data_IF_332784149741
#
_entry.id   IF_332784149741
#
_cell.length_a   1.000
_cell.length_b   1.000
_cell.length_c   1.000
_cell.angle_alpha   90.00
_cell.angle_beta   90.00
_cell.angle_gamma   90.00
#
_symmetry.space_group_name_H-M   'P 1'
#
loop_
_entity.id
_entity.type
_entity.pdbx_description
1 polymer ?
#
# COMPACT_ATOMS: atom_id res chain seq x y z
N UNK A 1 -34.57 -2.71 8.27
CA UNK A 1 -34.34 -3.14 9.59
C UNK A 1 -33.54 -4.22 9.65
N UNK A 2 -32.05 -3.42 9.81
CA UNK A 2 -31.14 -4.43 10.19
C UNK A 2 -30.34 -4.56 11.14
N UNK A 3 -30.89 -6.28 12.17
CA UNK A 3 -30.07 -6.50 13.27
C UNK A 3 -28.98 -6.50 12.97
N UNK A 4 -28.02 -5.56 14.46
CA UNK A 4 -26.42 -5.02 14.67
C UNK A 4 -26.59 -6.28 15.83
N UNK A 5 -25.55 -7.15 15.71
CA UNK A 5 -25.10 -8.25 16.68
C UNK A 5 -24.06 -7.21 17.67
N UNK A 6 -24.82 -7.14 18.77
CA UNK A 6 -24.09 -7.12 20.00
C UNK A 6 -23.61 -8.22 20.48
N UNK A 7 -22.16 -7.99 21.22
CA UNK A 7 -21.62 -8.82 22.17
C UNK A 7 -20.43 -9.75 21.58
N UNK A 8 -19.19 -8.87 21.85
CA UNK A 8 -18.26 -9.51 21.83
C UNK A 8 -17.12 -8.79 22.90
N UNK A 9 -17.19 -9.50 24.06
CA UNK A 9 -16.75 -9.40 25.46
C UNK A 9 -14.86 -8.47 25.31
N UNK A 10 -14.95 -7.31 25.94
CA UNK A 10 -13.50 -6.82 26.41
C UNK A 10 -12.80 -7.57 27.34
N UNK A 11 -11.95 -8.42 26.31
CA UNK A 11 -11.04 -9.18 27.22
C UNK A 11 -10.08 -7.87 28.26
N UNK A 12 -10.48 -8.08 29.38
CA UNK A 12 -9.33 -7.33 30.15
C UNK A 12 -7.73 -7.05 29.99
N UNK A 13 -7.38 -5.78 29.24
CA UNK A 13 -5.76 -6.06 29.31
C UNK A 13 -5.24 -6.18 30.79
N UNK A 14 -4.49 -7.37 31.24
CA UNK A 14 -4.48 -7.51 32.00
C UNK A 14 -2.50 -6.94 32.05
N UNK A 15 -2.41 -5.86 33.23
CA UNK A 15 -1.19 -5.02 32.69
C UNK A 15 0.36 -6.08 32.76
N UNK A 16 0.85 -6.58 31.69
CA UNK A 16 1.79 -7.74 31.61
C UNK A 16 3.49 -7.28 31.88
N UNK A 17 3.17 -5.92 33.23
CA UNK A 17 4.49 -5.35 33.34
C UNK A 17 5.06 -6.07 34.74
N UNK A 18 4.25 -6.80 35.49
CA UNK A 18 3.74 -7.49 37.45
C UNK A 18 4.83 -8.65 36.90
N UNK A 19 4.64 -9.39 35.85
CA UNK A 19 5.34 -10.95 35.62
C UNK A 19 6.34 -10.89 35.45
N UNK A 20 6.78 -9.86 34.81
CA UNK A 20 8.57 -9.73 34.18
C UNK A 20 9.70 -9.22 35.75
N UNK A 21 8.75 -8.40 36.50
CA UNK A 21 9.72 -8.47 37.94
C UNK A 21 9.52 -9.54 39.14
N UNK A 22 8.57 -9.91 39.08
CA UNK A 22 8.17 -11.19 39.76
C UNK A 22 8.65 -12.52 39.15
N UNK A 23 9.17 -12.91 37.99
CA UNK A 23 10.11 -13.84 36.95
C UNK A 23 11.16 -13.52 37.64
N UNK A 24 12.08 -12.49 37.44
CA UNK A 24 13.29 -12.02 37.67
C UNK A 24 13.58 -12.04 39.51
N UNK A 25 12.89 -11.71 39.76
CA UNK A 25 13.02 -11.74 41.24
C UNK A 25 13.06 -13.40 41.64
N UNK A 26 11.91 -13.91 41.63
CA UNK A 26 12.02 -15.57 41.59
C UNK A 26 13.39 -16.16 41.65
N UNK A 27 13.97 -16.03 40.30
CA UNK A 27 14.73 -16.44 39.02
C UNK A 27 16.24 -16.03 40.25
N UNK A 28 16.49 -14.66 40.22
CA UNK A 28 17.40 -14.40 41.75
C UNK A 28 17.33 -15.07 43.04
N UNK A 29 15.88 -15.28 43.31
CA UNK A 29 16.13 -16.24 44.72
C UNK A 29 16.67 -17.52 44.54
N UNK A 30 15.81 -18.08 43.63
CA UNK A 30 16.43 -19.62 42.73
C UNK A 30 18.14 -19.74 42.89
N UNK A 31 18.69 -19.13 42.33
CA UNK A 31 20.46 -18.27 42.12
C UNK A 31 20.94 -18.29 43.51
N UNK A 32 20.99 -17.31 44.55
CA UNK A 32 20.96 -17.85 45.59
C UNK A 32 20.42 -18.81 46.24
N UNK A 33 19.70 -19.56 46.27
CA UNK A 33 19.08 -20.42 47.31
C UNK A 33 20.12 -21.88 46.63
N UNK A 34 20.35 -21.98 45.40
CA UNK A 34 21.18 -23.05 44.49
C UNK A 34 22.48 -22.54 45.61
N UNK A 35 23.30 -21.02 45.38
CA UNK A 35 24.65 -21.34 45.62
C UNK A 35 24.50 -21.70 46.89
N UNK A 36 23.63 -21.11 48.05
CA UNK A 36 23.61 -21.43 49.31
C UNK A 36 23.74 -22.88 50.00
N UNK A 37 22.73 -23.79 49.38
CA UNK A 37 22.93 -25.30 49.43
C UNK A 37 24.46 -25.88 48.85
N UNK A 38 24.87 -25.29 47.99
CA UNK A 38 26.18 -25.90 47.30
C UNK A 38 27.32 -25.30 48.20
N UNK A 39 27.60 -24.15 48.56
CA UNK A 39 28.37 -24.07 50.10
C UNK A 39 27.96 -24.86 51.28
N UNK A 40 26.82 -24.56 51.69
CA UNK A 40 26.62 -25.51 52.77
C UNK A 40 26.88 -27.57 52.39
N UNK A 41 27.24 -27.53 51.39
CA UNK A 41 27.24 -29.14 51.12
C UNK A 41 28.82 -28.92 51.24
N UNK A 42 29.29 -28.43 50.45
CA UNK A 42 30.93 -27.97 50.58
C UNK A 42 31.69 -27.77 52.11
N UNK A 43 30.72 -27.24 52.98
CA UNK A 43 31.31 -27.00 54.04
C UNK A 43 30.69 -27.63 55.37
N UNK A 44 29.99 -29.17 54.87
CA UNK A 44 29.28 -30.19 55.54
C UNK A 44 28.44 -29.40 57.07
N UNK A 45 27.61 -28.79 56.25
CA UNK A 45 26.16 -28.30 57.33
C UNK A 45 25.66 -29.59 57.35
N UNK A 46 24.44 -29.58 59.03
CA UNK A 46 24.10 -30.55 59.54
C UNK A 46 22.71 -30.62 58.14
N UNK A 47 22.67 -31.73 57.84
CA UNK A 47 21.51 -32.12 56.96
C UNK A 47 20.17 -31.16 57.07
N UNK A 48 19.70 -31.30 58.28
CA UNK A 48 18.59 -30.77 58.84
C UNK A 48 18.50 -28.72 58.38
N UNK A 49 19.79 -27.88 58.25
CA UNK A 49 19.58 -26.90 57.32
C UNK A 49 19.88 -26.38 56.02
N UNK A 50 20.02 -27.41 55.14
CA UNK A 50 20.35 -27.79 54.09
C UNK A 50 19.21 -28.24 53.16
N UNK A 51 18.54 -29.36 53.59
CA UNK A 51 17.15 -29.75 53.31
C UNK A 51 16.25 -29.34 52.51
N UNK A 52 15.69 -28.17 53.40
CA UNK A 52 14.78 -27.55 53.07
C UNK A 52 14.80 -26.44 51.96
N UNK A 53 16.52 -25.90 52.16
CA UNK A 53 16.33 -25.26 51.12
C UNK A 53 16.65 -26.09 49.76
N UNK A 54 16.87 -26.75 49.60
CA UNK A 54 17.10 -27.77 48.35
C UNK A 54 15.41 -28.12 47.78
N UNK A 55 14.77 -28.57 48.97
CA UNK A 55 13.36 -28.81 48.49
C UNK A 55 12.72 -27.32 47.71
N UNK A 56 12.75 -25.96 48.17
CA UNK A 56 12.36 -25.22 47.92
C UNK A 56 13.33 -24.34 46.54
N UNK A 57 14.15 -24.89 46.65
CA UNK A 57 14.78 -24.57 45.19
C UNK A 57 14.40 -25.35 44.06
N UNK A 58 14.02 -26.76 44.04
CA UNK A 58 13.70 -27.71 43.58
C UNK A 58 12.23 -27.26 42.85
N UNK A 59 11.49 -26.80 44.05
CA UNK A 59 9.41 -26.43 43.66
C UNK A 59 10.33 -25.01 42.96
N UNK A 60 10.83 -23.99 42.97
CA UNK A 60 11.02 -23.21 41.99
C UNK A 60 11.68 -23.14 40.47
N UNK A 61 12.21 -24.30 41.05
CA UNK A 61 12.89 -24.46 39.11
C UNK A 61 11.29 -25.30 38.40
N UNK A 62 10.65 -26.01 39.14
CA UNK A 62 9.30 -26.74 38.65
C UNK A 62 8.49 -25.45 38.09
N UNK A 63 8.07 -24.61 39.07
CA UNK A 63 7.56 -23.40 38.92
C UNK A 63 7.73 -22.65 37.91
N UNK A 64 9.31 -22.54 37.29
CA UNK A 64 9.47 -21.58 36.06
C UNK A 64 9.57 -23.02 35.06
N UNK A 65 9.66 -23.94 35.37
CA UNK A 65 9.40 -24.83 33.98
C UNK A 65 8.21 -25.22 33.38
N UNK A 66 7.32 -24.62 34.57
CA UNK A 66 5.58 -25.12 34.08
C UNK A 66 5.32 -23.85 33.18
N UNK A 67 5.43 -23.15 32.94
CA UNK A 67 5.17 -21.76 32.18
C UNK A 67 5.43 -22.21 30.38
N UNK A 68 6.47 -22.45 30.80
CA UNK A 68 7.52 -23.34 29.21
C UNK A 68 6.87 -24.21 29.00
N UNK A 69 5.83 -24.93 29.75
CA UNK A 69 5.23 -26.22 29.14
C UNK A 69 3.98 -25.42 28.05
N UNK A 70 3.48 -24.55 28.74
CA UNK A 70 2.52 -23.62 27.68
C UNK A 70 2.91 -22.87 26.51
N UNK A 71 4.13 -22.23 26.08
CA UNK A 71 4.61 -21.86 25.10
C UNK A 71 4.92 -22.72 23.67
N UNK A 72 5.11 -24.11 23.84
CA UNK A 72 4.76 -24.69 22.58
C UNK A 72 3.47 -24.39 22.09
N UNK A 73 2.15 -24.93 23.23
CA UNK A 73 0.81 -24.82 22.52
C UNK A 73 0.76 -23.42 21.81
N UNK A 74 1.09 -22.56 22.60
CA UNK A 74 0.78 -20.94 21.84
C UNK A 74 1.49 -20.95 20.68
N UNK A 75 2.95 -21.25 20.44
CA UNK A 75 3.61 -21.39 18.75
C UNK A 75 3.10 -22.07 18.11
N UNK A 76 2.44 -23.36 18.69
CA UNK A 76 1.88 -24.10 17.67
C UNK A 76 0.45 -23.29 17.14
N UNK A 77 -0.08 -23.03 18.22
CA UNK A 77 -1.31 -22.30 17.64
C UNK A 77 -1.14 -21.19 16.47
N UNK A 78 0.00 -20.44 17.03
CA UNK A 78 0.50 -19.35 15.88
C UNK A 78 0.56 -20.00 14.59
N UNK A 79 1.67 -20.72 14.28
CA UNK A 79 1.84 -21.21 13.11
C UNK A 79 0.66 -21.78 12.51
N UNK A 80 -0.34 -22.99 12.99
CA UNK A 80 -1.71 -22.68 12.25
C UNK A 80 -2.52 -21.75 12.12
N UNK A 81 -2.66 -20.93 12.89
CA UNK A 81 -2.95 -19.86 12.24
C UNK A 81 -2.52 -18.81 10.95
N UNK A 82 -1.46 -18.72 11.24
CA UNK A 82 -0.35 -18.18 10.19
C UNK A 82 -0.40 -18.95 8.88
N UNK A 83 -0.56 -20.54 8.91
CA UNK A 83 -0.92 -21.22 7.87
C UNK A 83 -2.60 -21.27 7.42
N UNK A 84 -3.27 -21.56 8.40
CA UNK A 84 -4.71 -21.06 7.40
C UNK A 84 -4.92 -19.69 6.75
N UNK A 85 -4.26 -18.51 7.41
CA UNK A 85 -3.83 -16.96 6.90
C UNK A 85 -3.58 -17.39 5.30
N UNK A 86 -2.55 -18.31 5.45
CA UNK A 86 -1.60 -18.44 4.45
C UNK A 86 -2.23 -18.97 3.26
N UNK A 87 -2.89 -19.87 3.42
CA UNK A 87 -4.11 -20.68 2.64
C UNK A 87 -4.95 -19.65 2.38
N UNK A 88 -5.37 -18.97 2.92
CA UNK A 88 -6.63 -18.49 2.56
C UNK A 88 -6.11 -17.22 1.76
N UNK A 89 -5.12 -16.59 2.22
CA UNK A 89 -4.69 -15.95 0.83
C UNK A 89 -4.19 -16.51 -0.44
N UNK A 90 -3.63 -18.10 -0.16
CA UNK A 90 -3.53 -18.73 -1.89
C UNK A 90 -4.80 -18.74 -2.24
N UNK A 91 -5.89 -19.39 -1.55
CA UNK A 91 -6.89 -19.36 -2.10
C UNK A 91 -8.25 -18.20 -2.66
N UNK A 92 -7.66 -17.19 -2.60
CA UNK A 92 -7.71 -15.82 -2.71
C UNK A 92 -6.84 -15.00 -3.65
N UNK A 93 -7.03 -14.64 -4.68
CA UNK A 93 -6.49 -14.07 -5.74
C UNK A 93 -5.91 -12.71 -5.10
N UNK A 94 -4.56 -12.73 -4.20
CA UNK A 94 -4.15 -11.44 -3.59
C UNK A 94 -3.58 -10.49 -5.48
N UNK A 95 -4.52 -9.43 -5.32
CA UNK A 95 -4.30 -8.53 -5.90
C UNK A 95 -3.24 -7.42 -5.08
N UNK A 96 -2.58 -7.30 -5.59
CA UNK A 96 -0.97 -6.16 -5.37
C UNK A 96 -1.75 -4.23 -5.52
N UNK A 97 -2.33 -4.42 -4.25
CA UNK A 97 -3.29 -2.86 -4.29
C UNK A 97 -2.27 -2.24 -3.15
N UNK A 98 -1.97 -0.87 -3.74
CA UNK A 98 -1.94 -0.36 -2.84
C UNK A 98 -2.27 1.23 -2.66
N UNK A 99 -2.63 1.58 -1.96
CA UNK A 99 -3.02 3.40 -1.41
C UNK A 99 -2.05 4.41 -1.60
N UNK A 100 -2.43 5.68 -1.70
CA UNK A 100 -1.05 6.75 -1.58
C UNK A 100 -2.08 8.30 -1.29
N UNK A 101 -1.71 8.02 0.12
CA UNK A 101 -2.09 9.28 1.49
C UNK A 101 -2.09 10.93 0.35
N UNK A 102 -0.96 10.97 0.12
CA UNK A 102 -0.62 12.42 -0.74
C UNK A 102 -0.76 12.19 -2.28
N UNK A 103 -0.84 13.29 -2.80
CA UNK A 103 -0.16 13.31 -4.26
C UNK A 103 1.10 12.96 -4.77
N UNK A 104 2.29 13.55 -3.78
CA UNK A 104 2.94 13.57 -3.94
C UNK A 104 3.99 12.21 -3.89
N UNK A 105 3.00 11.50 -2.87
CA UNK A 105 3.64 9.55 -3.25
C UNK A 105 2.73 9.28 -4.18
N UNK A 106 1.51 9.72 -4.58
CA UNK A 106 1.32 8.78 -5.95
C UNK A 106 2.09 9.32 -7.00
N UNK A 107 2.05 10.22 -7.54
CA UNK A 107 2.71 10.97 -8.54
C UNK A 107 4.51 10.53 -8.39
N UNK A 108 4.92 10.64 -7.23
CA UNK A 108 6.27 9.67 -6.98
C UNK A 108 6.26 8.21 -7.51
N UNK A 109 5.72 7.18 -6.69
CA UNK A 109 4.98 6.01 -7.29
C UNK A 109 4.93 5.92 -8.92
N UNK A 110 3.74 6.11 -9.32
CA UNK A 110 3.81 6.59 -10.75
C UNK A 110 4.81 6.78 -12.07
N UNK A 111 5.80 8.21 -11.49
CA UNK A 111 6.88 8.48 -12.08
C UNK A 111 7.87 7.52 -11.73
N UNK A 112 7.89 6.22 -10.48
CA UNK A 112 9.28 5.24 -10.81
C UNK A 112 8.43 4.66 -11.24
N UNK A 113 7.51 4.12 -11.70
CA UNK A 113 6.92 2.40 -12.47
C UNK A 113 6.91 3.50 -13.95
N UNK A 114 7.24 4.42 -14.52
CA UNK A 114 6.82 4.85 -16.13
C UNK A 114 8.31 4.60 -16.33
N UNK A 115 9.38 4.70 -15.15
CA UNK A 115 10.84 4.81 -15.99
C UNK A 115 11.36 3.53 -15.39
N UNK A 116 11.08 2.36 -14.82
CA UNK A 116 11.55 1.38 -14.42
C UNK A 116 10.72 0.08 -15.04
N UNK A 117 9.55 0.30 -14.78
CA UNK A 117 8.54 -1.08 -14.93
C UNK A 117 8.15 -0.43 -17.03
N UNK A 118 7.77 0.81 -17.32
CA UNK A 118 6.59 0.61 -18.46
C UNK A 118 7.87 0.49 -19.67
N UNK A 119 7.28 -0.55 -20.39
CA UNK A 119 8.14 -1.21 -21.51
C UNK A 119 7.55 -0.46 -23.04
N UNK A 120 5.79 -0.73 -22.94
CA UNK A 120 5.49 -0.54 -24.56
C UNK A 120 4.34 0.55 -24.47
N UNK A 121 3.38 0.77 -23.39
CA UNK A 121 2.33 1.72 -23.86
C UNK A 121 1.51 2.24 -22.68
N UNK A 122 1.13 3.43 -22.46
CA UNK A 122 0.81 4.04 -21.43
C UNK A 122 -0.53 4.93 -22.07
N UNK A 123 -1.87 4.17 -21.16
CA UNK A 123 -3.13 5.04 -21.94
C UNK A 123 -3.24 5.95 -20.41
N UNK A 124 -3.49 6.75 -20.67
CA UNK A 124 -3.70 8.26 -19.88
C UNK A 124 -5.36 8.94 -19.70
N UNK A 125 -6.02 9.01 -18.56
CA UNK A 125 -7.37 9.37 -19.01
C UNK A 125 -7.02 10.45 -18.18
N UNK A 126 -7.61 11.95 -18.30
CA UNK A 126 -7.60 13.12 -17.50
C UNK A 126 -9.15 13.10 -17.53
N UNK A 127 -9.93 13.20 -16.27
CA UNK A 127 -11.38 14.02 -16.38
C UNK A 127 -10.93 14.84 -15.01
N UNK A 128 -10.96 16.19 -15.08
CA UNK A 128 -10.78 17.08 -14.48
C UNK A 128 -11.51 18.36 -14.91
N UNK A 129 -11.54 19.45 -13.62
CA UNK A 129 -12.36 20.69 -13.75
C UNK A 129 -11.05 21.76 -13.65
N UNK A 130 -9.83 21.66 -13.15
CA UNK A 130 -9.03 22.64 -13.48
C UNK A 130 -7.72 22.18 -14.36
N UNK A 131 -7.37 22.55 -14.80
CA UNK A 131 -6.11 22.08 -15.88
C UNK A 131 -4.80 21.48 -14.99
N UNK A 132 -4.30 20.69 -15.33
CA UNK A 132 -2.65 20.56 -14.72
C UNK A 132 -1.34 21.02 -14.07
N UNK A 133 -1.80 21.83 -15.13
CA UNK A 133 -0.69 23.67 -14.64
C UNK A 133 -0.81 23.95 -13.30
N UNK A 134 -2.35 24.05 -12.82
CA UNK A 134 -2.29 24.65 -11.65
C UNK A 134 -1.78 23.78 -10.60
N UNK A 135 -1.48 22.57 -10.37
CA UNK A 135 -0.84 21.95 -9.50
C UNK A 135 0.77 22.27 -9.12
N UNK A 136 1.02 23.12 -8.26
CA UNK A 136 1.86 23.92 -7.08
C UNK A 136 2.91 22.30 -7.11
N UNK A 137 2.54 21.34 -7.00
CA UNK A 137 3.50 20.26 -6.56
C UNK A 137 4.62 19.86 -7.73
N UNK A 138 5.67 19.79 -7.22
CA UNK A 138 7.05 19.68 -8.02
C UNK A 138 6.52 17.97 -8.70
N UNK A 139 5.95 17.16 -7.85
CA UNK A 139 5.97 15.47 -7.88
C UNK A 139 5.28 15.44 -9.39
N UNK A 140 4.39 16.49 -9.40
CA UNK A 140 3.46 16.08 -10.92
C UNK A 140 3.73 16.22 -12.17
N UNK A 141 4.58 17.66 -11.73
CA UNK A 141 5.76 18.36 -12.39
C UNK A 141 6.42 17.16 -13.15
N UNK A 142 7.29 16.28 -12.76
CA UNK A 142 8.29 15.19 -12.51
C UNK A 142 7.63 14.25 -13.48
N UNK A 143 6.44 13.66 -13.43
CA UNK A 143 5.72 12.59 -14.00
C UNK A 143 5.00 13.02 -15.40
N UNK A 144 4.68 14.38 -15.42
CA UNK A 144 4.70 14.91 -16.74
C UNK A 144 5.72 14.26 -17.64
N UNK A 145 6.52 15.28 -17.17
CA UNK A 145 7.92 15.27 -18.01
C UNK A 145 8.70 13.92 -18.08
N UNK A 146 8.25 13.21 -17.18
CA UNK A 146 8.79 11.63 -17.34
C UNK A 146 8.36 10.86 -18.62
N UNK A 147 6.75 11.09 -18.28
CA UNK A 147 5.96 10.19 -19.46
C UNK A 147 6.40 11.48 -21.04
N UNK A 148 6.57 12.52 -21.12
CA UNK A 148 7.30 12.73 -22.19
C UNK A 148 8.60 12.62 -23.00
N UNK A 149 9.60 12.44 -21.72
CA UNK A 149 10.93 11.66 -22.32
C UNK A 149 10.78 10.08 -22.70
N UNK A 150 9.89 9.68 -21.77
CA UNK A 150 9.71 8.03 -21.69
C UNK A 150 9.42 7.71 -23.61
N UNK A 151 8.76 8.35 -23.78
CA UNK A 151 7.90 8.19 -25.28
C UNK A 151 8.68 9.12 -26.40
N UNK A 152 9.61 10.16 -26.40
CA UNK A 152 10.65 10.05 -26.57
C UNK A 152 12.05 9.40 -27.09
N UNK A 153 12.10 8.86 -25.85
CA UNK A 153 13.54 7.77 -26.03
C UNK A 153 13.44 6.50 -27.05
N UNK A 154 12.58 6.22 -27.33
CA UNK A 154 12.06 5.25 -28.06
C UNK A 154 11.07 5.17 -28.61
N UNK A 155 11.09 5.07 -30.08
CA UNK A 155 9.68 5.24 -31.02
C UNK A 155 8.56 4.00 -31.07
N UNK A 156 9.37 2.86 -30.80
CA UNK A 156 8.26 1.46 -30.69
C UNK A 156 7.41 1.19 -29.23
N UNK A 157 7.65 2.84 -28.30
CA UNK A 157 6.26 3.20 -27.50
C UNK A 157 5.32 3.45 -27.55
N UNK A 158 4.54 3.57 -27.03
CA UNK A 158 3.32 4.90 -27.34
C UNK A 158 2.85 5.39 -26.02
N UNK A 159 2.22 6.78 -26.29
CA UNK A 159 1.38 7.21 -25.18
C UNK A 159 -0.11 7.54 -25.57
N UNK A 160 -1.07 7.18 -25.21
CA UNK A 160 -2.64 7.83 -25.68
C UNK A 160 -2.83 8.60 -24.35
N UNK A 161 -3.32 9.67 -24.91
CA UNK A 161 -4.00 10.29 -23.91
C UNK A 161 -5.47 10.79 -23.96
N UNK A 162 -6.54 10.79 -23.21
CA UNK A 162 -7.99 11.28 -23.36
C UNK A 162 -7.64 12.43 -22.33
N UNK A 163 -8.16 13.75 -23.33
CA UNK A 163 -8.11 14.59 -22.28
C UNK A 163 -9.95 14.97 -21.70
N UNK A 164 -10.44 15.03 -21.02
CA UNK A 164 -11.82 15.69 -21.02
C UNK A 164 -12.03 17.28 -20.87
N UNK A 165 -12.75 18.23 -21.68
CA UNK A 165 -12.46 19.42 -21.76
C UNK A 165 -14.10 20.00 -21.51
N UNK A 166 -13.93 21.24 -20.51
CA UNK A 166 -15.19 21.10 -20.19
C UNK A 166 -15.44 22.81 -19.66
N UNK A 167 -14.36 23.51 -19.59
CA UNK A 167 -14.16 24.55 -19.23
C UNK A 167 -13.08 25.40 -20.26
N UNK A 168 -13.21 26.64 -20.29
CA UNK A 168 -12.32 27.61 -21.07
C UNK A 168 -10.99 27.33 -20.98
N UNK A 169 -10.69 27.48 -19.47
CA UNK A 169 -9.35 26.72 -19.04
C UNK A 169 -8.59 25.44 -19.79
N UNK A 170 -9.41 24.54 -19.22
CA UNK A 170 -8.98 23.35 -20.01
C UNK A 170 -8.78 23.65 -21.53
N UNK A 171 -9.79 24.05 -22.14
CA UNK A 171 -9.22 23.99 -23.60
C UNK A 171 -8.30 24.95 -24.11
N UNK A 172 -7.80 26.30 -23.29
CA UNK A 172 -6.22 26.56 -23.67
C UNK A 172 -5.30 25.73 -23.40
N UNK A 173 -5.52 24.77 -21.97
CA UNK A 173 -4.52 23.56 -21.75
C UNK A 173 -4.10 22.99 -22.82
N UNK A 174 -5.60 22.43 -23.44
CA UNK A 174 -5.49 21.21 -24.36
C UNK A 174 -5.20 21.98 -25.55
N UNK A 175 -4.75 23.27 -26.19
CA UNK A 175 -4.11 23.44 -26.96
C UNK A 175 -2.99 24.18 -27.16
N UNK A 176 -2.55 24.03 -25.78
CA UNK A 176 -0.72 24.38 -25.48
C UNK A 176 0.22 22.89 -25.25
N UNK A 177 -1.57 22.17 -24.62
CA UNK A 177 -0.47 20.43 -24.65
C UNK A 177 -0.18 20.27 -26.37
N UNK A 178 -1.02 20.24 -27.02
CA UNK A 178 -0.81 19.99 -28.74
C UNK A 178 0.27 20.64 -29.19
N UNK A 179 0.50 21.91 -28.72
CA UNK A 179 1.93 22.61 -29.33
C UNK A 179 3.30 21.89 -28.57
N UNK A 180 3.06 21.56 -27.62
CA UNK A 180 4.27 20.72 -27.07
C UNK A 180 4.56 19.04 -27.21
N UNK A 181 3.09 18.35 -27.76
CA UNK A 181 3.72 17.24 -27.91
C UNK A 181 2.97 16.75 -29.49
N UNK A 182 2.71 17.64 -30.54
CA UNK A 182 2.59 17.25 -31.97
C UNK A 182 4.02 16.82 -32.50
N UNK A 183 4.77 16.97 -31.88
CA UNK A 183 6.49 16.46 -32.77
C UNK A 183 6.75 14.89 -32.11
N UNK A 184 5.75 14.60 -30.81
CA UNK A 184 6.29 13.46 -30.33
C UNK A 184 5.38 11.86 -31.55
N UNK A 185 6.68 11.44 -32.46
CA UNK A 185 5.56 10.46 -33.37
C UNK A 185 4.90 9.06 -32.80
N UNK A 186 4.71 9.32 -31.42
CA UNK A 186 4.37 7.86 -30.85
C UNK A 186 3.52 8.46 -29.88
N UNK A 187 3.07 9.72 -29.48
CA UNK A 187 1.91 10.49 -28.68
C UNK A 187 0.91 10.67 -29.33
N UNK A 188 -0.22 10.02 -29.18
CA UNK A 188 -1.41 10.88 -29.68
C UNK A 188 -2.28 10.88 -28.31
N UNK A 189 -2.82 12.17 -28.77
CA UNK A 189 -4.05 12.64 -27.38
C UNK A 189 -5.07 13.10 -28.21
N UNK A 190 -6.41 12.63 -27.19
CA UNK A 190 -8.07 12.82 -28.38
C UNK A 190 -8.62 13.27 -27.02
N UNK A 191 -9.85 14.20 -27.80
CA UNK A 191 -10.76 14.76 -26.90
C UNK A 191 -11.66 14.29 -26.37
N UNK A 192 -12.82 14.30 -24.85
CA UNK A 192 -13.43 14.26 -25.45
C UNK A 192 -14.61 15.27 -24.56
N UNK A 193 -15.31 16.08 -25.03
CA UNK A 193 -16.11 17.10 -24.74
C UNK A 193 -16.99 16.54 -23.75
N UNK A 194 -17.04 17.14 -21.90
CA UNK A 194 -17.19 16.33 -20.54
C UNK A 194 -18.59 17.38 -20.46
N UNK A 195 -20.10 17.11 -20.20
CA UNK A 195 -20.93 17.83 -19.92
C UNK A 195 -20.66 18.13 -18.69
N UNK A 196 -20.28 17.05 -17.41
CA UNK A 196 -20.76 17.50 -16.10
C UNK A 196 -19.62 18.25 -15.82
N UNK A 197 -19.65 19.16 -14.98
CA UNK A 197 -18.87 20.26 -14.15
C UNK A 197 -18.47 19.38 -12.68
N UNK A 198 -17.97 18.46 -12.78
CA UNK A 198 -17.03 17.24 -11.70
C UNK A 198 -16.19 16.85 -12.21
N UNK A 199 -15.12 16.37 -11.09
CA UNK A 199 -14.00 15.95 -11.59
C UNK A 199 -14.70 14.15 -11.73
N UNK A 200 -13.79 13.50 -12.48
CA UNK A 200 -14.96 12.11 -12.24
C UNK A 200 -13.63 10.88 -11.11
N UNK A 201 -12.43 10.83 -12.24
CA UNK A 201 -11.29 9.69 -12.08
C UNK A 201 -10.25 10.32 -13.05
N UNK A 202 -9.14 10.32 -12.54
CA UNK A 202 -7.52 10.20 -13.31
C UNK A 202 -7.46 8.90 -13.23
N UNK A 203 -6.73 8.21 -14.55
CA UNK A 203 -6.32 7.37 -14.51
C UNK A 203 -4.88 6.91 -15.14
N UNK A 204 -4.23 6.41 -15.21
CA UNK A 204 -3.31 5.66 -16.04
C UNK A 204 -3.15 4.30 -16.07
N UNK A 205 -2.92 3.29 -17.13
CA UNK A 205 -2.85 1.97 -17.35
C UNK A 205 -1.74 1.85 -18.16
N UNK A 206 -0.97 1.08 -17.15
CA UNK A 206 0.69 0.85 -17.88
C UNK A 206 0.77 -0.23 -18.58
N UNK A 207 1.13 -0.61 -19.40
CA UNK A 207 1.64 -1.89 -20.34
C UNK A 207 0.50 -2.97 -20.34
N UNK A 208 -1.48 -2.53 -19.62
CA UNK A 208 -2.25 -3.77 -19.79
C UNK A 208 -1.93 -4.39 -18.20
N UNK A 209 -0.80 -4.04 -17.35
CA UNK A 209 -0.34 -4.51 -16.21
C UNK A 209 -0.55 -3.77 -14.86
N UNK A 210 -0.47 -2.68 -15.08
CA UNK A 210 -0.52 -1.67 -13.81
C UNK A 210 -1.74 -0.41 -14.12
N UNK A 211 -2.54 -0.55 -13.42
CA UNK A 211 -3.88 0.35 -13.01
C UNK A 211 -3.17 1.58 -12.01
N UNK A 212 -3.40 2.64 -12.78
CA UNK A 212 -2.78 3.83 -11.34
C UNK A 212 -4.29 5.02 -11.44
N UNK A 213 -5.38 4.91 -10.24
CA UNK A 213 -6.58 5.46 -10.18
C UNK A 213 -5.84 6.92 -8.95
N UNK A 214 -6.36 8.15 -9.34
CA UNK A 214 -6.44 9.37 -8.76
C UNK A 214 -7.76 10.08 -8.89
N UNK A 215 -8.27 10.15 -7.42
CA UNK A 215 -9.37 10.63 -7.12
C UNK A 215 -8.86 12.11 -6.22
N UNK A 216 -9.74 13.10 -7.21
CA UNK A 216 -9.50 14.65 -6.45
C UNK A 216 -10.65 14.42 -5.48
N UNK A 217 -10.13 14.79 -4.00
CA UNK A 217 -10.91 15.01 -3.20
C UNK A 217 -11.26 16.44 -3.15
N UNK A 218 -11.66 16.79 -2.26
CA UNK A 218 -12.21 18.03 -1.80
C UNK A 218 -12.14 18.81 -2.15
N UNK A 219 -10.92 19.57 -2.25
CA UNK A 219 -9.85 20.35 -2.78
C UNK A 219 -9.34 20.06 -4.11
N UNK A 220 -8.85 20.76 -5.00
CA UNK A 220 -8.33 20.87 -6.24
C UNK A 220 -6.74 20.27 -5.64
N UNK A 221 -6.28 20.17 -4.67
CA UNK A 221 -4.80 20.03 -4.49
C UNK A 221 -4.59 18.61 -3.68
N UNK A 222 -5.48 17.87 -2.99
CA UNK A 222 -5.69 16.80 -2.75
C UNK A 222 -6.00 15.60 -3.27
N UNK A 223 -5.50 14.69 -3.70
CA UNK A 223 -5.26 13.63 -5.04
C UNK A 223 -4.99 12.43 -3.70
N UNK A 224 -6.13 11.81 -3.49
CA UNK A 224 -5.47 10.16 -2.75
C UNK A 224 -5.25 9.33 -4.36
N UNK A 225 -5.17 8.44 -4.38
CA UNK A 225 -4.33 7.34 -5.40
C UNK A 225 -4.43 5.97 -5.08
N UNK A 226 -4.92 4.99 -6.21
CA UNK A 226 -4.48 3.74 -5.86
C UNK A 226 -3.84 2.78 -6.95
N UNK A 227 -3.13 1.92 -6.64
CA UNK A 227 -2.43 1.22 -7.85
C UNK A 227 -2.87 -0.13 -7.56
N UNK A 228 -2.93 -0.94 -9.02
CA UNK A 228 -3.44 -1.86 -8.90
C UNK A 228 -2.54 -2.84 -9.49
N UNK A 229 -1.74 -3.62 -9.09
CA UNK A 229 -1.07 -5.07 -10.21
C UNK A 229 -2.05 -6.36 -10.37
N UNK A 230 -2.19 -6.13 -11.75
CA UNK A 230 -3.22 -7.01 -11.73
C UNK A 230 -3.67 -6.81 -13.43
N UNK A 231 -2.67 -7.84 -14.45
CA UNK A 231 -3.57 -7.99 -15.71
C UNK A 231 -4.66 -7.83 -16.41
N UNK A 232 -5.51 -8.78 -15.31
CA UNK A 232 -7.05 -8.81 -15.57
C UNK A 232 -7.69 -7.57 -15.15
N UNK A 233 -7.17 -7.40 -13.95
CA UNK A 233 -8.13 -6.13 -13.75
C UNK A 233 -7.58 -4.65 -14.68
N UNK A 234 -6.56 -4.90 -15.18
CA UNK A 234 -6.12 -3.75 -16.19
C UNK A 234 -6.28 -3.74 -17.27
N UNK A 235 -6.96 -5.35 -17.58
CA UNK A 235 -7.35 -5.27 -18.80
C UNK A 235 -9.14 -4.42 -19.19
N UNK A 236 -9.64 -4.94 -17.88
CA UNK A 236 -11.46 -4.20 -17.60
C UNK A 236 -11.31 -2.77 -17.90
N UNK A 237 -9.68 -2.29 -17.57
CA UNK A 237 -9.49 -0.36 -17.83
C UNK A 237 -8.90 0.10 -18.91
N UNK A 238 -8.38 -1.17 -19.38
CA UNK A 238 -7.73 -0.89 -20.71
C UNK A 238 -9.35 -0.78 -21.96
N UNK A 239 -10.12 -1.70 -21.71
CA UNK A 239 -10.80 -1.90 -22.73
C UNK A 239 -11.82 -0.79 -22.05
N UNK A 240 -12.62 -0.70 -20.83
CA UNK A 240 -12.85 0.92 -21.15
C UNK A 240 -12.57 1.99 -21.44
N UNK A 241 -10.90 2.26 -21.84
CA UNK A 241 -10.32 3.56 -22.18
C UNK A 241 -10.48 3.28 -23.86
N UNK A 242 -10.39 2.28 -24.14
CA UNK A 242 -10.83 1.88 -25.29
C UNK A 242 -11.44 2.23 -26.36
N UNK A 243 -12.50 2.17 -25.32
CA UNK A 243 -13.85 2.29 -25.93
C UNK A 243 -14.65 3.99 -26.26
N UNK A 244 -13.88 4.06 -25.09
CA UNK A 244 -13.46 5.86 -25.10
C UNK A 244 -12.80 6.44 -26.09
N UNK A 245 -11.56 6.09 -26.34
CA UNK A 245 -10.76 6.49 -27.02
C UNK A 245 -11.13 6.05 -28.47
N UNK A 246 -12.11 5.53 -28.89
CA UNK A 246 -13.01 5.12 -30.34
C UNK A 246 -13.79 6.76 -30.45
N UNK A 247 -14.64 6.56 -29.29
CA UNK A 247 -15.64 7.70 -29.76
C UNK A 247 -14.51 9.03 -29.63
N UNK A 248 -13.38 8.90 -29.06
CA UNK A 248 -13.03 10.60 -28.93
C UNK A 248 -12.62 11.27 -30.08
N UNK A 249 -12.69 12.24 -29.82
CA UNK A 249 -11.93 13.53 -31.31
C UNK A 249 -10.52 13.87 -31.13
N UNK A 250 -9.56 13.07 -32.34
CA UNK A 250 -8.11 13.24 -32.47
C UNK A 250 -7.98 15.16 -32.12
N UNK A 251 -7.10 15.20 -31.22
CA UNK A 251 -6.46 16.89 -30.76
C UNK A 251 -6.14 17.57 -31.78
N UNK A 252 -5.41 17.23 -32.60
CA UNK A 252 -4.97 17.86 -33.73
C UNK A 252 -6.13 18.12 -34.46
N UNK A 253 -7.52 16.98 -34.50
CA UNK A 253 -8.35 17.53 -35.53
C UNK A 253 -9.66 18.70 -34.96
N UNK A 254 -9.71 18.68 -33.08
CA UNK A 254 -10.16 19.32 -32.55
C UNK A 254 -9.55 20.80 -32.19
N UNK A 255 -8.54 20.86 -32.17
CA UNK A 255 -7.37 22.33 -32.11
C UNK A 255 -8.11 22.86 -33.53
N UNK A 256 -8.16 22.23 -34.95
CA UNK A 256 -8.46 22.67 -35.82
C UNK A 256 -9.97 23.21 -35.96
N UNK A 257 -10.56 22.51 -35.78
CA UNK A 257 -12.21 22.98 -35.58
C UNK A 257 -12.63 24.03 -34.96
N UNK A 258 -11.20 24.35 -33.62
CA UNK A 258 -11.77 25.73 -32.84
C UNK A 258 -11.43 26.68 -33.13
N UNK A 259 -10.79 27.08 -34.35
CA UNK A 259 -10.26 28.00 -35.19
C UNK A 259 -11.36 28.71 -36.04
#
# INVERSE_FOLDING_TARGET
MIEVPSGGRSRSLVPRSLDRVEERLILATCLVLAGVSVVGAIFEWPPAVYQPITFLALYAVLRILLPLRETPEELRQARMELAELKERLLNHECVDFRCYESSAEFYGALTEVVNSEARRQIDAWYVRKVPPTKFVQKAAKRYFSSVLQWAKNDPSRSVRRLICVHSPEMREWARRHHADTRKIANYEARIVEWAIKADLLNMAVIDQRIVFLAFSGATDQVVRGVSIRDARVAKEFTDLFTQHWAAATRLSDWVRQAR
#
